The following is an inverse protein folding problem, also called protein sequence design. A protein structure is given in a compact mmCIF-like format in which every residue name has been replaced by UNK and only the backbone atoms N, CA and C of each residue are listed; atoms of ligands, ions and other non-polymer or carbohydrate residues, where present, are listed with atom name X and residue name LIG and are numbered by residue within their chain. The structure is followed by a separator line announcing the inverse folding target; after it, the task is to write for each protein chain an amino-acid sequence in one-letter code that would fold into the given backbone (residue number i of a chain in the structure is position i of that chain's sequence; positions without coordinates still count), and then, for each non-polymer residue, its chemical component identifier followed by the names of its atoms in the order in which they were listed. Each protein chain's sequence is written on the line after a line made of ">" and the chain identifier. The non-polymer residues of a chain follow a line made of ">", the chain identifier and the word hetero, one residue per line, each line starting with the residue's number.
data_IF_535472594585
#
_entry.id   IF_535472594585
#
_cell.length_a   1.000
_cell.length_b   1.000
_cell.length_c   1.000
_cell.angle_alpha   90.00
_cell.angle_beta   90.00
_cell.angle_gamma   90.00
#
_symmetry.space_group_name_H-M   'P 1'
#
loop_
_entity.id
_entity.type
_entity.pdbx_description
1 polymer ?
#
# COMPACT_ATOMS: atom_id res chain seq x y z
N UNK A 1 2.57 -39.14 -15.80
CA UNK A 1 1.69 -38.11 -15.48
C UNK A 1 2.05 -37.99 -14.04
N UNK A 2 2.41 -37.08 -14.07
CA UNK A 2 3.10 -36.50 -11.90
C UNK A 2 1.77 -35.85 -11.63
N UNK A 3 1.39 -35.75 -10.39
CA UNK A 3 -0.14 -34.98 -9.87
C UNK A 3 0.94 -34.33 -9.61
N UNK A 4 1.36 -33.11 -9.47
CA UNK A 4 1.76 -32.33 -8.81
C UNK A 4 0.40 -31.62 -7.49
N UNK A 5 0.85 -32.18 -6.26
CA UNK A 5 -0.33 -31.71 -5.29
C UNK A 5 -0.20 -30.56 -4.73
N UNK A 6 -1.13 -29.63 -5.25
CA UNK A 6 -1.37 -28.56 -4.40
C UNK A 6 -1.69 -28.50 -3.46
N UNK A 7 -0.64 -28.15 -2.53
CA UNK A 7 -0.90 -27.96 -1.00
C UNK A 7 -1.06 -27.01 -0.79
N UNK A 8 -2.22 -25.93 -0.30
CA UNK A 8 -2.93 -24.86 0.09
C UNK A 8 -2.79 -25.11 1.56
N UNK A 9 -1.73 -24.85 2.87
CA UNK A 9 -2.02 -24.84 4.12
C UNK A 9 -2.96 -23.89 4.57
N UNK A 10 -4.24 -24.38 4.79
CA UNK A 10 -5.14 -23.51 5.19
C UNK A 10 -5.62 -23.83 6.69
N UNK A 11 -4.74 -23.30 7.50
CA UNK A 11 -5.11 -23.48 9.10
C UNK A 11 -5.69 -22.64 9.22
N UNK A 12 -7.40 -23.23 9.33
CA UNK A 12 -8.46 -23.06 9.99
C UNK A 12 -7.60 -22.59 11.73
N UNK A 13 -8.15 -21.57 11.80
CA UNK A 13 -8.16 -21.26 13.54
C UNK A 13 -9.40 -21.42 13.90
N UNK A 14 -9.68 -22.00 14.68
CA UNK A 14 -11.29 -22.22 15.31
C UNK A 14 -11.72 -21.10 16.32
N UNK A 15 -12.50 -20.37 15.92
CA UNK A 15 -12.82 -18.73 16.70
C UNK A 15 -13.61 -19.20 17.77
N UNK A 16 -12.91 -19.17 19.23
CA UNK A 16 -13.76 -19.57 20.64
C UNK A 16 -14.27 -18.16 20.72
N UNK A 17 -15.56 -18.11 20.62
CA UNK A 17 -16.21 -17.17 21.26
C UNK A 17 -16.57 -17.11 22.38
N UNK A 18 -15.72 -15.89 22.90
CA UNK A 18 -16.42 -15.68 24.85
C UNK A 18 -17.13 -14.44 24.27
N UNK A 19 -18.34 -14.63 24.67
CA UNK A 19 -19.23 -13.53 25.16
C UNK A 19 -19.34 -13.00 26.39
N UNK A 20 -18.68 -11.91 26.32
CA UNK A 20 -19.35 -11.04 27.81
C UNK A 20 -20.17 -9.91 27.53
N UNK A 21 -21.06 -10.13 28.31
CA UNK A 21 -22.02 -8.96 28.51
C UNK A 21 -21.87 -8.44 29.77
N UNK A 22 -21.74 -7.11 29.75
CA UNK A 22 -21.50 -6.29 30.67
C UNK A 22 -23.17 -5.46 30.61
N UNK A 23 -23.56 -5.24 31.12
CA UNK A 23 -24.74 -4.35 31.70
C UNK A 23 -24.30 -3.13 31.64
N UNK A 24 -25.81 -2.29 31.00
CA UNK A 24 -26.37 -0.61 31.35
C UNK A 24 -25.53 0.03 32.72
N UNK A 25 -25.33 1.40 32.31
CA UNK A 25 -25.61 1.98 33.57
C UNK A 25 -26.26 3.25 32.50
N UNK A 26 -27.43 3.64 32.59
CA UNK A 26 -27.84 4.92 31.88
C UNK A 26 -27.47 6.30 33.10
N UNK A 27 -27.27 7.56 32.63
CA UNK A 27 -27.42 8.55 33.21
C UNK A 27 -27.63 9.53 31.93
N UNK A 28 -29.32 10.41 31.89
CA UNK A 28 -29.50 11.48 31.00
C UNK A 28 -28.80 12.40 32.08
N UNK A 29 -28.27 13.32 31.29
CA UNK A 29 -28.20 14.99 31.47
C UNK A 29 -29.42 15.57 30.69
N UNK A 30 -30.05 16.20 31.01
CA UNK A 30 -30.54 16.93 30.43
C UNK A 30 -30.52 18.45 30.93
N UNK A 31 -29.90 19.63 29.39
CA UNK A 31 -29.16 20.62 29.41
C UNK A 31 -30.68 21.67 29.06
N UNK A 32 -31.26 22.28 29.70
CA UNK A 32 -32.30 22.59 30.22
C UNK A 32 -32.05 24.10 28.89
N UNK A 33 -32.93 24.65 27.92
CA UNK A 33 -32.96 26.00 26.95
C UNK A 33 -33.11 27.00 28.28
N UNK A 34 -32.37 28.24 28.03
CA UNK A 34 -33.00 29.37 28.14
C UNK A 34 -32.27 30.77 28.51
N UNK A 35 -31.89 31.27 27.01
CA UNK A 35 -32.25 32.87 27.60
C UNK A 35 -31.66 33.79 26.45
N UNK A 36 -32.70 33.91 26.16
CA UNK A 36 -32.64 34.82 24.45
C UNK A 36 -32.37 36.28 25.02
N UNK A 37 -31.15 37.39 24.43
CA UNK A 37 -30.77 38.08 24.83
C UNK A 37 -30.79 39.22 23.52
N UNK A 38 -31.74 39.72 22.88
CA UNK A 38 -31.59 40.43 21.51
C UNK A 38 -30.72 42.08 22.15
N UNK A 39 -29.94 42.27 20.88
CA UNK A 39 -29.95 44.04 20.57
C UNK A 39 -29.10 43.68 19.19
N UNK A 40 -30.66 44.17 17.77
CA UNK A 40 -30.02 44.49 16.78
C UNK A 40 -29.09 45.54 16.64
N UNK A 41 -28.75 45.80 15.30
CA UNK A 41 -28.23 46.86 14.64
C UNK A 41 -27.41 46.66 13.66
N UNK A 42 -28.13 47.45 12.42
CA UNK A 42 -27.87 47.43 11.02
C UNK A 42 -26.31 47.65 10.92
N UNK A 43 -25.68 46.42 10.09
CA UNK A 43 -24.57 46.74 9.33
C UNK A 43 -24.43 46.45 7.90
N UNK A 44 -24.59 47.79 7.03
CA UNK A 44 -24.72 47.79 5.67
C UNK A 44 -23.47 47.25 5.10
N UNK A 45 -23.73 46.41 4.06
CA UNK A 45 -23.17 45.58 2.98
C UNK A 45 -22.55 46.40 2.00
N UNK A 46 -21.71 47.53 2.11
CA UNK A 46 -20.82 48.43 1.09
C UNK A 46 -19.56 48.64 1.00
N UNK A 47 -18.68 48.65 0.40
CA UNK A 47 -17.26 48.78 0.75
C UNK A 47 -16.47 47.25 1.29
N UNK A 48 -16.51 46.18 0.72
CA UNK A 48 -14.77 45.40 0.77
C UNK A 48 -14.35 45.18 -0.67
N UNK A 49 -13.47 46.70 -0.21
CA UNK A 49 -12.51 46.22 -2.13
C UNK A 49 -11.27 45.71 -1.67
N UNK A 50 -10.92 44.22 -2.07
CA UNK A 50 -10.19 43.71 -2.14
C UNK A 50 -9.32 44.50 -2.96
N UNK A 51 -8.13 45.05 -2.52
CA UNK A 51 -6.76 45.71 -3.08
C UNK A 51 -5.86 44.15 -3.76
N UNK A 52 -6.05 43.97 -4.39
CA UNK A 52 -5.50 42.53 -4.98
C UNK A 52 -3.49 43.81 -5.37
N UNK A 53 -2.95 43.12 -4.33
CA UNK A 53 -1.64 43.77 -4.39
C UNK A 53 -0.41 42.76 -4.19
N UNK A 54 -0.52 42.11 -5.81
CA UNK A 54 0.73 41.21 -6.34
C UNK A 54 2.18 42.30 -6.17
N UNK A 55 2.79 41.93 -5.14
CA UNK A 55 3.73 41.81 -4.72
C UNK A 55 4.85 40.64 -5.33
N UNK A 56 5.18 40.89 -6.35
CA UNK A 56 6.37 40.35 -6.99
C UNK A 56 7.85 40.66 -6.00
N UNK A 57 8.16 39.77 -5.10
CA UNK A 57 8.96 39.24 -4.78
C UNK A 57 9.62 37.95 -4.38
N UNK A 58 10.35 37.33 -4.56
CA UNK A 58 10.93 35.85 -4.33
C UNK A 58 10.06 34.80 -4.28
N UNK A 59 10.36 33.84 -5.64
CA UNK A 59 10.09 32.97 -5.94
C UNK A 59 11.17 31.85 -5.39
N UNK A 60 10.95 32.15 -3.86
CA UNK A 60 11.27 30.41 -3.15
C UNK A 60 10.37 29.54 -3.90
N UNK A 61 10.87 28.72 -4.87
CA UNK A 61 10.33 27.59 -5.79
C UNK A 61 10.61 26.67 -4.29
N UNK A 62 9.22 26.42 -3.31
CA UNK A 62 8.89 25.70 -2.81
C UNK A 62 8.38 24.62 -3.51
N UNK A 63 9.01 23.63 -3.53
CA UNK A 63 8.43 22.30 -4.43
C UNK A 63 7.49 21.93 -3.90
N UNK A 64 6.32 21.98 -4.90
CA UNK A 64 4.55 21.55 -4.85
C UNK A 64 4.73 19.97 -4.89
N UNK A 65 4.88 19.68 -3.59
CA UNK A 65 4.77 17.93 -3.01
C UNK A 65 3.49 17.44 -4.25
N UNK A 66 3.89 16.38 -4.94
CA UNK A 66 3.30 16.07 -5.93
C UNK A 66 1.60 15.72 -5.03
N UNK A 67 0.86 16.60 -5.88
CA UNK A 67 -0.92 16.38 -5.38
C UNK A 67 -1.59 15.05 -5.49
N UNK A 68 -0.68 13.46 -4.57
CA UNK A 68 -1.62 12.61 -4.65
C UNK A 68 -0.81 11.82 -5.51
N UNK A 69 -0.03 12.26 -6.89
CA UNK A 69 0.35 11.01 -7.66
C UNK A 69 2.65 11.60 -7.87
N UNK A 70 2.48 10.36 -7.80
CA UNK A 70 4.05 10.30 -7.77
C UNK A 70 4.70 9.45 -9.32
N UNK A 71 5.69 9.84 -9.82
CA UNK A 71 5.88 9.46 -11.25
C UNK A 71 7.43 8.50 -10.93
N UNK A 72 7.94 7.60 -11.35
CA UNK A 72 8.73 6.79 -11.48
C UNK A 72 9.34 6.53 -12.91
N UNK A 73 11.04 6.73 -13.43
CA UNK A 73 11.09 6.33 -14.96
C UNK A 73 12.74 6.41 -14.45
N UNK A 74 13.09 5.34 -15.28
CA UNK A 74 14.62 4.74 -15.52
C UNK A 74 15.21 5.63 -15.91
N UNK A 75 15.09 6.57 -16.81
CA UNK A 75 15.41 7.91 -17.54
C UNK A 75 14.81 9.13 -16.17
N UNK A 76 14.58 8.65 -14.99
CA UNK A 76 14.76 9.91 -14.25
C UNK A 76 15.53 10.33 -13.46
N UNK A 77 15.84 11.11 -11.90
CA UNK A 77 16.35 11.47 -11.41
C UNK A 77 15.97 11.36 -9.88
N UNK A 78 17.08 10.97 -9.09
CA UNK A 78 16.25 10.96 -7.39
C UNK A 78 16.26 12.36 -6.96
N UNK A 79 17.01 13.14 -7.82
CA UNK A 79 16.89 14.78 -7.48
C UNK A 79 15.49 15.51 -7.86
N UNK A 80 15.06 14.95 -8.77
CA UNK A 80 13.75 15.43 -9.38
C UNK A 80 12.63 15.54 -8.11
N UNK A 81 11.25 16.36 -8.37
CA UNK A 81 10.03 16.37 -7.74
C UNK A 81 9.19 15.16 -8.05
N UNK A 82 9.19 14.40 -8.34
CA UNK A 82 8.52 13.13 -9.19
C UNK A 82 6.97 13.53 -9.57
N UNK A 83 7.36 14.60 -10.39
CA UNK A 83 5.87 15.15 -11.47
C UNK A 83 5.91 13.93 -12.89
N UNK A 84 5.15 14.20 -13.37
CA UNK A 84 4.98 13.36 -14.86
C UNK A 84 6.09 13.93 -15.72
N UNK A 85 6.24 15.04 -15.59
CA UNK A 85 7.43 15.89 -16.60
C UNK A 85 8.74 15.57 -16.08
N UNK A 86 8.54 15.74 -14.36
CA UNK A 86 10.42 15.03 -13.58
C UNK A 86 10.40 14.12 -12.63
N UNK A 87 10.15 12.93 -13.17
CA UNK A 87 10.03 11.60 -12.59
C UNK A 87 11.14 11.31 -12.00
N UNK A 88 10.83 10.30 -10.70
CA UNK A 88 12.37 9.96 -9.94
C UNK A 88 12.95 8.72 -10.50
N UNK A 89 14.06 8.67 -10.37
CA UNK A 89 14.84 7.06 -10.68
C UNK A 89 14.41 6.31 -10.18
N UNK A 90 13.94 6.27 -8.74
CA UNK A 90 13.93 4.91 -8.20
C UNK A 90 12.52 5.34 -7.44
N UNK A 91 11.78 3.95 -7.35
CA UNK A 91 10.62 3.55 -6.28
C UNK A 91 10.76 4.05 -5.11
N UNK A 92 11.86 3.73 -4.58
CA UNK A 92 12.17 4.16 -2.75
C UNK A 92 11.97 5.48 -2.81
N UNK A 93 12.87 6.18 -3.87
CA UNK A 93 12.62 7.96 -3.31
C UNK A 93 11.52 8.20 -3.93
N UNK A 94 10.26 7.49 -5.06
CA UNK A 94 8.70 7.90 -4.99
C UNK A 94 8.28 7.43 -3.49
N UNK A 95 8.38 7.04 -2.84
CA UNK A 95 7.87 6.09 -1.14
C UNK A 95 7.82 7.46 -0.62
N UNK A 96 9.50 8.25 -0.49
CA UNK A 96 9.79 8.64 0.44
C UNK A 96 8.92 10.24 0.10
N UNK A 97 8.86 10.95 -1.61
CA UNK A 97 7.82 11.47 -1.67
C UNK A 97 6.57 11.57 -1.49
N UNK A 98 5.74 10.52 -2.17
CA UNK A 98 4.59 10.52 -1.47
C UNK A 98 3.95 10.62 -0.22
N UNK A 99 2.76 11.34 -0.39
CA UNK A 99 2.03 11.24 1.14
C UNK A 99 1.33 10.29 0.95
N UNK A 100 0.44 10.04 2.49
CA UNK A 100 -0.24 8.79 2.37
C UNK A 100 -1.80 9.14 1.62
N UNK A 101 -2.07 8.39 0.91
CA UNK A 101 -3.05 8.19 -0.29
C UNK A 101 -2.70 8.39 -1.57
N UNK A 102 -0.78 8.86 -1.85
CA UNK A 102 -1.01 9.04 -3.16
C UNK A 102 -0.69 7.46 -4.26
N UNK A 103 -0.80 7.65 -5.03
CA UNK A 103 -0.81 7.09 -6.31
C UNK A 103 0.95 7.02 -7.00
N UNK A 104 1.38 6.27 -7.07
CA UNK A 104 3.12 5.87 -7.53
C UNK A 104 2.76 5.24 -8.74
N UNK A 105 2.93 6.16 -9.80
CA UNK A 105 3.11 5.96 -11.43
C UNK A 105 4.17 5.48 -11.89
N UNK A 106 4.29 4.17 -11.94
CA UNK A 106 6.20 3.47 -12.38
C UNK A 106 5.95 3.50 -13.81
N UNK A 107 6.77 4.04 -14.49
CA UNK A 107 6.78 3.88 -16.48
C UNK A 107 7.69 2.54 -16.31
N UNK A 108 7.29 1.69 -17.34
CA UNK A 108 8.47 0.59 -18.15
C UNK A 108 9.58 0.72 -18.02
N UNK A 109 9.96 -0.68 -17.27
CA UNK A 109 11.72 -0.79 -17.32
C UNK A 109 11.66 -1.69 -16.06
N UNK A 110 12.80 -2.08 -15.88
CA UNK A 110 13.48 -2.89 -14.48
C UNK A 110 13.91 -2.21 -13.77
N UNK A 111 13.16 -2.02 -12.41
CA UNK A 111 13.76 -1.58 -11.03
C UNK A 111 14.56 -2.35 -10.20
N UNK A 112 15.86 -2.01 -10.03
CA UNK A 112 16.49 -3.19 -8.88
C UNK A 112 16.64 -2.48 -8.10
N UNK A 113 15.93 -2.64 -7.06
CA UNK A 113 16.08 -1.94 -5.17
C UNK A 113 16.20 -3.17 -4.43
N UNK A 114 16.43 -2.49 -3.16
CA UNK A 114 16.76 -3.39 -2.04
C UNK A 114 14.89 -3.59 -1.45
N UNK A 115 14.66 -4.06 -0.52
CA UNK A 115 13.82 -4.09 0.55
C UNK A 115 13.22 -2.83 0.34
N UNK A 116 11.72 -2.39 0.13
CA UNK A 116 11.30 -1.24 0.58
C UNK A 116 10.06 -1.18 1.91
N UNK A 117 10.39 -0.16 2.28
CA UNK A 117 9.43 -0.41 3.96
C UNK A 117 8.61 0.39 3.52
N UNK A 118 7.06 -0.15 3.42
CA UNK A 118 5.74 1.08 3.18
C UNK A 118 5.40 1.35 4.71
N UNK A 119 5.14 2.34 5.06
CA UNK A 119 4.41 2.73 6.16
C UNK A 119 3.70 4.04 6.27
N UNK A 120 2.70 4.05 5.20
CA UNK A 120 2.10 4.97 4.60
C UNK A 120 0.93 4.19 3.56
N UNK A 121 -0.44 4.91 3.46
CA UNK A 121 -1.45 4.04 2.60
C UNK A 121 -0.79 4.74 1.10
N UNK A 122 -0.30 3.67 -0.11
CA UNK A 122 -0.19 4.07 -0.93
C UNK A 122 -0.68 2.70 -2.05
N UNK A 123 -0.58 3.47 -3.13
CA UNK A 123 -1.54 2.93 -4.54
C UNK A 123 0.26 2.91 -5.56
N UNK A 124 0.38 1.65 -6.26
CA UNK A 124 1.15 1.52 -7.19
C UNK A 124 0.67 1.26 -8.27
N UNK A 125 1.27 1.74 -9.77
CA UNK A 125 0.49 1.02 -10.93
C UNK A 125 1.56 1.01 -11.66
N UNK A 126 2.11 0.17 -12.58
CA UNK A 126 2.52 -0.15 -13.84
C UNK A 126 1.63 0.07 -14.75
N UNK A 127 2.79 1.54 -15.65
CA UNK A 127 2.33 1.78 -16.95
C UNK A 127 3.26 1.08 -17.70
N UNK A 128 3.03 0.06 -18.25
CA UNK A 128 3.62 -0.64 -19.08
C UNK A 128 4.09 -2.16 -18.80
N UNK A 129 5.11 -2.44 -19.03
CA UNK A 129 6.16 -3.39 -18.03
C UNK A 129 6.75 -3.44 -17.52
N UNK A 130 6.49 -3.39 -16.38
CA UNK A 130 7.24 -2.52 -15.01
C UNK A 130 7.58 -4.07 -14.03
N UNK A 131 9.36 -3.67 -14.02
CA UNK A 131 10.07 -5.61 -13.43
C UNK A 131 10.82 -4.59 -12.02
N UNK A 132 9.95 -4.95 -10.72
CA UNK A 132 10.59 -4.68 -9.70
C UNK A 132 11.06 -5.88 -8.95
N UNK A 133 12.63 -5.84 -8.37
CA UNK A 133 13.60 -6.59 -8.17
C UNK A 133 14.18 -6.31 -6.88
N UNK A 134 14.22 -7.34 -6.29
CA UNK A 134 15.08 -7.35 -4.89
C UNK A 134 15.78 -8.38 -4.56
N UNK A 135 17.28 -7.64 -4.73
CA UNK A 135 18.54 -8.35 -4.57
C UNK A 135 18.69 -9.25 -2.92
N UNK A 136 18.00 -10.38 -3.17
CA UNK A 136 18.04 -11.20 -1.97
C UNK A 136 17.05 -10.96 -0.56
N UNK A 137 16.38 -9.97 -0.76
CA UNK A 137 14.99 -9.43 0.14
C UNK A 137 13.64 -9.26 -0.20
N UNK A 138 12.81 -9.06 0.08
CA UNK A 138 11.10 -8.94 0.03
C UNK A 138 11.78 -7.45 -1.04
N UNK A 139 10.60 -7.66 -2.45
CA UNK A 139 10.58 -5.65 -2.96
C UNK A 139 9.92 -5.02 -1.93
N UNK A 140 8.77 -5.48 -1.22
CA UNK A 140 8.26 -4.56 -0.26
C UNK A 140 7.41 -5.31 0.78
N UNK A 141 7.39 -4.33 2.00
CA UNK A 141 7.21 -4.98 3.30
C UNK A 141 6.37 -3.67 4.00
N UNK A 142 4.97 -4.25 4.75
CA UNK A 142 4.74 -3.14 5.32
C UNK A 142 4.01 -4.48 6.22
N UNK A 143 4.52 -3.85 7.83
CA UNK A 143 4.31 -4.55 8.87
C UNK A 143 3.53 -3.86 9.99
N UNK A 144 3.34 -2.98 9.87
CA UNK A 144 2.46 -1.71 10.54
C UNK A 144 0.95 -1.30 10.20
N UNK A 145 0.44 -1.19 11.21
CA UNK A 145 -1.14 -0.65 10.96
C UNK A 145 -1.62 0.14 10.35
N UNK A 146 -2.72 0.35 9.64
CA UNK A 146 -3.97 1.04 9.25
C UNK A 146 -3.23 1.39 7.66
N UNK A 147 -2.65 0.88 7.05
CA UNK A 147 -2.07 1.46 5.62
C UNK A 147 -2.57 0.54 4.96
N UNK A 148 -3.39 0.86 4.28
CA UNK A 148 -3.98 0.60 2.68
C UNK A 148 -3.03 0.42 1.57
N UNK A 149 -3.25 -0.86 1.16
CA UNK A 149 -1.60 -1.13 -0.24
C UNK A 149 -1.98 -1.73 -1.10
N UNK A 150 -2.45 -0.83 -2.65
CA UNK A 150 -2.79 -1.19 -3.76
C UNK A 150 -1.57 -1.90 -5.02
N UNK A 151 -1.42 -2.57 -5.54
CA UNK A 151 -0.62 -2.98 -6.84
C UNK A 151 -1.22 -3.59 -7.56
N UNK A 152 -1.03 -2.40 -8.63
CA UNK A 152 -1.27 -3.15 -9.99
C UNK A 152 -0.62 -2.72 -11.41
N UNK A 153 -0.57 -4.07 -11.81
CA UNK A 153 -0.14 -4.46 -13.41
C UNK A 153 1.53 -4.06 -12.86
N UNK A 154 2.63 -4.80 -12.32
CA UNK A 154 3.55 -4.92 -11.69
C UNK A 154 3.90 -6.48 -11.89
N UNK A 155 5.42 -6.85 -12.27
CA UNK A 155 6.17 -7.91 -12.20
C UNK A 155 6.94 -8.04 -10.88
N UNK A 156 6.81 -8.91 -9.97
CA UNK A 156 7.62 -8.93 -8.54
C UNK A 156 8.62 -9.98 -8.96
N UNK A 157 9.98 -10.09 -8.95
CA UNK A 157 10.79 -10.72 -9.21
C UNK A 157 12.52 -10.68 -8.56
N UNK A 158 13.01 -11.79 -8.66
CA UNK A 158 15.10 -11.18 -8.37
C UNK A 158 15.15 -11.68 -6.80
N UNK A 159 13.49 -12.32 -5.75
CA UNK A 159 13.74 -12.45 -4.15
C UNK A 159 14.66 -13.66 -4.17
N UNK A 160 16.30 -13.82 -3.67
CA UNK A 160 17.03 -14.86 -3.88
C UNK A 160 17.33 -15.38 -2.19
N UNK A 161 16.58 -15.33 -1.46
CA UNK A 161 16.79 -15.66 -0.23
C UNK A 161 16.28 -16.41 0.69
N UNK A 162 16.96 -17.15 1.82
CA UNK A 162 16.00 -18.92 2.69
C UNK A 162 15.77 -18.09 4.14
N UNK A 163 17.13 -16.84 4.08
CA UNK A 163 16.46 -16.17 5.69
C UNK A 163 15.51 -15.88 6.06
N UNK A 164 15.23 -15.34 7.21
CA UNK A 164 14.61 -15.08 7.88
C UNK A 164 13.25 -14.43 7.25
N UNK A 165 12.46 -13.77 6.79
CA UNK A 165 11.35 -13.60 6.73
C UNK A 165 11.17 -13.29 4.83
N UNK A 166 11.78 -13.87 3.94
CA UNK A 166 11.81 -13.38 2.69
C UNK A 166 10.69 -13.68 2.02
N UNK A 167 10.30 -13.01 1.15
CA UNK A 167 9.28 -13.28 0.32
C UNK A 167 9.31 -12.30 -0.45
N UNK A 168 8.17 -12.16 -1.94
CA UNK A 168 8.23 -11.24 -2.87
C UNK A 168 7.40 -9.69 -2.38
N UNK A 169 6.43 -10.29 -1.92
CA UNK A 169 5.43 -9.31 -1.26
C UNK A 169 5.12 -10.03 0.08
N UNK A 170 5.28 -8.82 1.36
CA UNK A 170 5.67 -8.83 2.82
C UNK A 170 4.38 -7.92 3.25
N UNK A 171 2.78 -8.64 3.77
CA UNK A 171 1.82 -7.14 4.46
C UNK A 171 1.37 -7.80 5.54
N UNK A 172 1.29 -7.07 6.74
CA UNK A 172 1.06 -7.12 7.82
C UNK A 172 -0.06 -5.91 8.46
N UNK A 173 -0.25 -6.18 9.75
CA UNK A 173 -1.33 -4.90 10.42
C UNK A 173 -2.67 -5.53 9.75
N UNK A 174 -3.38 -4.25 10.34
CA UNK A 174 -4.87 -4.11 10.10
C UNK A 174 -5.13 -3.55 8.60
N UNK A 175 -4.84 -2.98 7.57
CA UNK A 175 -4.88 -2.40 6.15
C UNK A 175 -5.38 -3.31 5.18
N UNK A 176 -5.91 -2.92 4.89
CA UNK A 176 -6.37 -3.95 3.27
C UNK A 176 -5.25 -3.79 2.25
N UNK A 177 -5.50 -5.10 1.65
CA UNK A 177 -4.37 -4.88 0.34
C UNK A 177 -4.79 -5.53 -0.69
N UNK A 178 -4.76 -4.87 -2.00
CA UNK A 178 -5.29 -5.39 -3.52
C UNK A 178 -3.87 -5.65 -4.21
N UNK A 179 -3.92 -6.59 -4.59
CA UNK A 179 -2.56 -7.12 -6.00
C UNK A 179 -3.43 -7.57 -7.46
N UNK A 180 -3.56 -6.56 -8.35
CA UNK A 180 -4.36 -6.83 -9.16
C UNK A 180 -3.51 -6.92 -10.64
N UNK A 181 -3.34 -7.96 -11.32
CA UNK A 181 -2.75 -7.81 -12.67
C UNK A 181 -1.35 -8.33 -12.41
N UNK A 182 -0.83 -8.67 -11.53
CA UNK A 182 0.54 -8.83 -11.22
C UNK A 182 1.47 -10.03 -11.07
N UNK A 183 2.35 -10.48 -11.62
CA UNK A 183 3.39 -11.41 -11.75
C UNK A 183 4.18 -11.48 -11.07
N UNK A 184 4.18 -12.70 -9.68
CA UNK A 184 5.35 -13.17 -8.94
C UNK A 184 6.26 -14.31 -9.72
N UNK A 185 7.03 -13.85 -10.33
CA UNK A 185 8.47 -15.00 -10.74
C UNK A 185 9.73 -15.69 -10.19
N UNK A 186 10.51 -15.98 -10.45
CA UNK A 186 12.08 -16.06 -10.40
C UNK A 186 12.39 -15.81 -8.61
N UNK A 187 11.14 -16.29 -7.88
CA UNK A 187 11.57 -15.77 -6.15
C UNK A 187 11.69 -17.40 -5.87
N UNK A 188 12.99 -17.35 -4.98
CA UNK A 188 13.50 -18.45 -4.46
C UNK A 188 14.01 -18.06 -2.94
N UNK A 189 12.37 -18.16 -1.74
CA UNK A 189 12.48 -17.15 -0.62
C UNK A 189 11.93 -17.84 0.62
N UNK A 190 12.15 -17.88 1.41
CA UNK A 190 11.52 -18.76 2.77
C UNK A 190 9.83 -18.95 2.72
N UNK A 191 8.97 -18.06 2.52
CA UNK A 191 7.72 -17.84 2.63
C UNK A 191 7.17 -17.19 0.95
N UNK A 192 7.98 -17.68 -0.29
CA UNK A 192 7.47 -18.00 -1.47
C UNK A 192 7.19 -16.22 -2.08
N UNK A 193 5.91 -16.65 -2.85
CA UNK A 193 5.51 -15.12 -3.46
C UNK A 193 5.58 -14.04 -2.50
N UNK A 194 4.39 -14.19 -1.47
CA UNK A 194 3.53 -13.15 -0.69
C UNK A 194 3.68 -14.28 0.92
N UNK A 195 3.90 -13.26 1.72
CA UNK A 195 3.47 -13.10 3.44
C UNK A 195 2.20 -12.60 3.43
N UNK A 196 1.34 -12.72 4.06
CA UNK A 196 0.16 -12.42 4.18
C UNK A 196 -0.06 -12.41 5.65
N UNK A 197 -0.23 -11.73 6.52
CA UNK A 197 -0.55 -11.65 8.00
C UNK A 197 -1.72 -10.15 8.48
N UNK A 198 -2.17 -9.91 7.38
CA UNK A 198 -3.40 -8.83 8.03
C UNK A 198 -4.49 -9.31 8.73
N UNK A 199 -4.99 -8.73 9.22
CA UNK A 199 -6.69 -8.51 9.65
C UNK A 199 -7.31 -8.01 8.96
N UNK A 200 -7.47 -7.34 8.29
CA UNK A 200 -7.93 -6.29 7.16
C UNK A 200 -8.58 -7.46 5.81
N UNK A 201 -8.33 -7.24 4.60
CA UNK A 201 -8.91 -7.86 3.42
C UNK A 201 -7.89 -7.91 2.64
N UNK A 202 -7.37 -8.98 2.38
CA UNK A 202 -6.87 -9.30 1.09
C UNK A 202 -7.27 -9.54 -0.22
N UNK A 203 -7.13 -9.00 -1.47
CA UNK A 203 -7.87 -9.04 -2.63
C UNK A 203 -6.96 -9.34 -3.74
N UNK A 204 -6.73 -10.64 -3.96
CA UNK A 204 -5.58 -10.76 -5.11
C UNK A 204 -6.47 -11.46 -6.23
N UNK A 205 -6.24 -10.19 -7.79
CA UNK A 205 -7.23 -10.46 -8.85
C UNK A 205 -5.82 -10.87 -9.97
N UNK A 206 -6.68 -11.51 -10.87
CA UNK A 206 -6.10 -11.75 -11.97
C UNK A 206 -4.75 -11.32 -12.28
N UNK A 207 -4.26 -12.61 -10.86
CA UNK A 207 -2.32 -12.31 -11.05
C UNK A 207 -1.92 -13.62 -11.01
N UNK A 208 -0.95 -13.69 -11.39
CA UNK A 208 0.31 -15.05 -11.88
C UNK A 208 1.83 -14.96 -10.80
N UNK A 209 1.51 -16.34 -10.23
CA UNK A 209 2.75 -16.99 -9.43
C UNK A 209 3.39 -18.23 -10.36
N UNK A 210 4.35 -17.93 -10.89
CA UNK A 210 5.03 -19.02 -11.52
C UNK A 210 6.65 -18.42 -11.33
N UNK A 211 7.12 -19.67 -11.33
CA UNK A 211 8.70 -20.40 -10.84
C UNK A 211 9.17 -19.86 -9.32
N UNK A 212 8.37 -19.85 -8.74
CA UNK A 212 8.56 -19.76 -7.29
C UNK A 212 9.13 -21.13 -6.34
N UNK A 213 10.19 -21.37 -5.68
CA UNK A 213 10.27 -21.82 -5.01
C UNK A 213 10.30 -21.31 -3.45
N UNK A 214 9.61 -22.43 -2.27
CA UNK A 214 10.10 -21.48 -0.72
C UNK A 214 11.12 -22.62 -0.12
N UNK A 215 12.00 -21.69 0.20
CA UNK A 215 12.68 -22.14 1.32
C UNK A 215 12.83 -22.81 2.34
N UNK A 216 11.52 -23.37 3.11
CA UNK A 216 10.88 -24.37 3.76
C UNK A 216 10.22 -25.48 3.69
N UNK A 217 10.97 -26.65 4.65
CA UNK A 217 10.10 -27.68 4.03
C UNK A 217 8.62 -28.05 4.03
N UNK A 218 7.81 -26.80 4.30
CA UNK A 218 6.58 -26.70 3.80
C UNK A 218 6.33 -26.50 2.59
N UNK A 219 6.80 -26.08 1.34
CA UNK A 219 6.51 -25.59 0.21
C UNK A 219 5.45 -25.11 0.11
N UNK A 220 5.34 -23.62 1.14
CA UNK A 220 3.87 -22.17 0.60
C UNK A 220 5.02 -21.08 -0.36
N UNK A 221 3.47 -21.42 -1.16
CA UNK A 221 3.48 -19.91 -2.22
C UNK A 221 3.17 -18.95 -2.15
N UNK A 222 2.28 -18.97 -1.19
CA UNK A 222 1.92 -17.94 -0.41
C UNK A 222 1.49 -18.22 1.02
N UNK A 223 2.35 -17.75 2.13
CA UNK A 223 2.11 -18.13 3.25
C UNK A 223 0.85 -17.10 4.11
N UNK A 224 0.06 -17.85 4.61
CA UNK A 224 -0.60 -16.76 5.46
C UNK A 224 -1.25 -17.85 6.95
N UNK A 225 -0.85 -16.11 7.54
CA UNK A 225 -0.87 -16.31 8.92
C UNK A 225 -1.93 -15.46 9.60
N UNK A 226 -2.61 -14.15 9.30
CA UNK A 226 -3.78 -13.36 9.69
C UNK A 226 -4.98 -13.79 10.11
N UNK A 227 -5.57 -13.29 10.38
CA UNK A 227 -7.13 -13.34 11.07
C UNK A 227 -8.00 -12.52 10.29
N UNK A 228 -7.48 -12.20 8.66
CA UNK A 228 -8.24 -11.29 7.92
C UNK A 228 -9.00 -12.23 7.03
N UNK A 229 -9.27 -11.33 5.75
CA UNK A 229 -10.17 -12.26 4.83
C UNK A 229 -9.58 -12.11 3.46
N UNK A 230 -9.34 -13.27 2.76
CA UNK A 230 -8.12 -13.54 1.76
C UNK A 230 -9.15 -13.84 0.68
N UNK A 231 -8.75 -13.27 -0.21
CA UNK A 231 -9.62 -13.79 -1.25
C UNK A 231 -9.21 -13.86 -2.58
N UNK A 232 -9.05 -14.54 -3.79
CA UNK A 232 -8.27 -15.12 -4.75
C UNK A 232 -9.14 -15.29 -6.00
N UNK A 233 -9.15 -13.96 -6.74
CA UNK A 233 -9.84 -14.25 -7.87
C UNK A 233 -9.11 -14.25 -8.97
N UNK A 234 -9.34 -15.77 -9.36
CA UNK A 234 -8.44 -15.88 -10.98
C UNK A 234 -7.13 -15.42 -10.88
N UNK A 235 -6.66 -16.17 -9.49
CA UNK A 235 -4.84 -16.38 -9.17
C UNK A 235 -4.60 -17.62 -10.40
N UNK A 236 -3.49 -17.62 -11.23
CA UNK A 236 -3.18 -18.64 -11.76
C UNK A 236 -1.66 -19.04 -11.12
N UNK A 237 -1.31 -20.30 -10.39
CA UNK A 237 0.12 -20.71 -10.25
C UNK A 237 0.49 -21.68 -11.17
N UNK A 238 2.16 -21.65 -11.77
CA UNK A 238 1.97 -22.24 -12.50
C UNK A 238 3.80 -23.14 -12.34
#
# INVERSE_FOLDING_TARGET
>A
MDKKILLICLIAIVAFSISCVSAADSDEIAMNSSDAVGIGEDISVDDVVFANQISSEDSQVVGDSPSGEVWVATTGSDDNDGSQASPVASVSKAVDLAQSGSTIHIKEGTYNQGKISLNKTLSFVGEGNVILSSNGANVFACEKDGYNLEFTNLVFTGVSSTAGTSCGLKVGGNGNLKVINCTFTDISAKYGAMQLYTTGVADIINSTIKDVVSGTSNGCIVYISGSGTYNFNNLSII
#
